data_IF_331927614703
#
_entry.id   IF_331927614703
#
_cell.length_a   1.000
_cell.length_b   1.000
_cell.length_c   1.000
_cell.angle_alpha   90.00
_cell.angle_beta   90.00
_cell.angle_gamma   90.00
#
_symmetry.space_group_name_H-M   'P 1'
#
loop_
_entity.id
_entity.type
_entity.pdbx_description
1 polymer ?
#
# COMPACT_ATOMS: atom_id res chain seq x y z
N UNK A 1 7.93 4.88 24.43
CA UNK A 1 6.86 4.77 23.31
C UNK A 1 7.99 3.60 21.92
N UNK A 2 7.52 2.67 21.67
CA UNK A 2 8.26 1.72 20.68
C UNK A 2 8.25 2.31 19.09
N UNK A 3 8.48 2.24 18.50
CA UNK A 3 8.45 2.87 17.41
C UNK A 3 7.59 2.00 16.74
N UNK A 4 6.12 2.49 15.76
CA UNK A 4 5.55 1.54 14.96
C UNK A 4 5.78 1.47 13.59
N UNK A 5 6.19 -0.50 13.39
CA UNK A 5 6.87 -0.32 12.30
C UNK A 5 5.83 -0.39 10.87
N UNK A 6 6.01 0.04 9.62
CA UNK A 6 5.56 -0.18 8.73
C UNK A 6 4.81 -2.28 8.18
N UNK A 7 3.62 -2.39 8.73
CA UNK A 7 3.40 -3.85 8.95
C UNK A 7 3.21 -4.40 6.83
N UNK A 8 3.53 -3.59 6.17
CA UNK A 8 3.49 -4.08 4.99
C UNK A 8 4.82 -4.92 3.82
N UNK A 9 4.79 -5.76 3.52
CA UNK A 9 5.19 -5.95 2.55
C UNK A 9 5.06 -5.41 0.53
N UNK A 10 5.78 -4.99 0.02
CA UNK A 10 5.62 -4.70 -1.61
C UNK A 10 5.96 -5.02 -2.41
N UNK A 11 5.53 -6.15 -2.99
CA UNK A 11 5.47 -7.18 -4.59
C UNK A 11 5.03 -6.38 -5.56
N UNK A 12 7.01 -6.24 -5.98
CA UNK A 12 6.71 -5.72 -7.38
C UNK A 12 6.97 -6.76 -8.73
N UNK A 13 7.63 -8.12 -8.82
CA UNK A 13 8.03 -8.82 -9.67
C UNK A 13 7.13 -9.49 -10.56
N UNK A 14 5.51 -8.92 -10.67
CA UNK A 14 4.76 -9.12 -11.33
C UNK A 14 4.17 -7.86 -12.44
N UNK A 15 4.95 -6.70 -12.32
CA UNK A 15 4.23 -5.52 -13.00
C UNK A 15 3.54 -6.14 -14.53
N UNK A 16 2.01 -5.49 -14.58
CA UNK A 16 1.62 -3.84 -13.79
C UNK A 16 0.87 -5.04 -12.61
N UNK A 17 0.92 -5.89 -12.58
CA UNK A 17 0.30 -6.46 -11.01
C UNK A 17 1.18 -6.30 -10.27
N UNK A 18 0.83 -5.88 -8.77
CA UNK A 18 1.68 -5.59 -7.58
C UNK A 18 0.62 -6.15 -6.96
N UNK A 19 1.37 -6.46 -5.14
CA UNK A 19 0.84 -7.04 -4.17
C UNK A 19 1.59 -6.55 -2.78
N UNK A 20 0.46 -5.69 -1.83
CA UNK A 20 0.44 -5.23 -1.11
C UNK A 20 -0.03 -6.43 0.03
N UNK A 21 1.00 -6.78 0.66
CA UNK A 21 0.64 -8.07 1.73
C UNK A 21 0.90 -7.30 3.32
N UNK A 22 -0.16 -7.54 4.39
CA UNK A 22 0.15 -7.33 5.55
C UNK A 22 1.36 -8.77 6.33
N UNK A 23 2.49 -7.90 6.41
CA UNK A 23 3.02 -8.78 7.49
C UNK A 23 3.49 -8.62 8.62
N UNK A 24 3.03 -7.53 9.44
CA UNK A 24 2.21 -7.30 10.90
C UNK A 24 1.84 -8.31 11.43
N UNK A 25 1.45 -8.30 12.98
CA UNK A 25 0.60 -9.19 13.80
C UNK A 25 -0.45 -8.89 13.86
N UNK A 26 -0.71 -7.67 13.47
CA UNK A 26 -2.38 -6.64 13.54
C UNK A 26 -3.41 -6.86 12.53
N UNK A 27 -4.63 -6.89 12.64
CA UNK A 27 -5.28 -6.55 11.26
C UNK A 27 -5.59 -5.02 11.24
N UNK A 28 -5.05 -4.30 10.26
CA UNK A 28 -5.31 -3.07 9.90
C UNK A 28 -6.12 -2.47 9.20
N UNK A 29 -6.93 -1.14 9.53
CA UNK A 29 -8.06 -0.93 8.73
C UNK A 29 -8.28 0.18 7.83
N UNK A 30 -8.81 0.28 6.86
CA UNK A 30 -9.08 1.67 6.21
C UNK A 30 -8.16 1.77 5.28
N UNK A 31 -7.21 0.29 4.85
CA UNK A 31 -6.07 0.50 4.04
C UNK A 31 -6.31 0.72 2.53
N UNK A 32 -5.82 2.24 1.85
CA UNK A 32 -5.74 2.73 0.88
C UNK A 32 -4.71 2.76 0.22
N UNK A 33 -4.64 2.91 -1.43
CA UNK A 33 -3.52 3.07 -2.01
C UNK A 33 -3.97 4.28 -3.01
N UNK A 34 -2.90 5.34 -3.09
CA UNK A 34 -3.05 6.47 -3.77
C UNK A 34 -1.65 6.59 -4.62
N UNK A 35 -1.89 6.94 -6.02
CA UNK A 35 -0.87 6.87 -7.19
C UNK A 35 -1.14 8.57 -7.05
N UNK A 36 0.14 8.96 -6.99
CA UNK A 36 0.68 10.65 -7.19
C UNK A 36 1.92 10.59 -8.35
N UNK A 37 1.72 11.60 -9.39
CA UNK A 37 2.51 11.24 -10.46
C UNK A 37 2.00 10.60 -11.64
N UNK A 38 3.05 10.28 -12.85
CA UNK A 38 2.28 10.01 -14.34
C UNK A 38 1.87 8.56 -14.28
N UNK A 39 1.20 7.90 -14.13
CA UNK A 39 0.31 6.57 -14.13
C UNK A 39 -1.16 6.43 -14.03
N UNK A 40 -1.77 5.65 -13.97
CA UNK A 40 -3.10 5.43 -13.74
C UNK A 40 -3.01 4.06 -12.84
N UNK A 41 -3.88 3.97 -11.92
CA UNK A 41 -4.43 3.27 -10.81
C UNK A 41 -5.58 3.22 -10.67
N UNK A 42 -6.71 1.95 -10.80
CA UNK A 42 -8.07 2.12 -10.24
C UNK A 42 -8.27 2.35 -9.12
N UNK A 43 -9.27 3.70 -8.86
CA UNK A 43 -9.67 4.22 -7.41
C UNK A 43 -9.97 2.34 -6.69
N UNK A 44 -10.01 2.19 -5.41
CA UNK A 44 -10.03 1.13 -4.65
C UNK A 44 -10.96 1.69 -3.37
N UNK A 45 -12.26 1.07 -3.24
CA UNK A 45 -12.27 1.23 -1.47
C UNK A 45 -11.52 1.02 -0.37
N UNK A 46 -11.71 1.29 0.77
CA UNK A 46 -10.92 1.10 2.01
C UNK A 46 -10.71 -0.28 2.54
N UNK A 47 -9.90 -0.77 3.14
CA UNK A 47 -10.02 -2.60 2.89
C UNK A 47 -9.78 -2.47 4.36
N UNK A 48 -10.01 -3.65 5.13
CA UNK A 48 -9.07 -4.42 6.26
C UNK A 48 -8.24 -5.48 5.86
N UNK A 49 -6.92 -5.29 6.46
CA UNK A 49 -6.51 -6.56 6.36
C UNK A 49 -5.52 -7.33 7.24
N UNK A 50 -5.89 -8.52 7.37
CA UNK A 50 -5.51 -9.29 8.07
C UNK A 50 -4.43 -9.74 8.33
N UNK A 51 -3.47 -10.27 9.32
CA UNK A 51 -1.92 -10.91 8.80
C UNK A 51 -1.77 -11.61 7.81
N UNK A 52 -1.45 -11.71 6.91
CA UNK A 52 -1.33 -12.40 5.66
C UNK A 52 -1.72 -11.85 4.69
N UNK A 53 -3.21 -10.94 4.66
CA UNK A 53 -4.05 -10.62 3.76
C UNK A 53 -3.49 -9.55 2.58
N UNK A 54 -3.56 -9.73 1.21
CA UNK A 54 -3.40 -9.15 0.05
C UNK A 54 -4.29 -8.25 -0.11
N UNK A 55 -3.53 -7.09 -1.02
CA UNK A 55 -4.30 -6.40 -1.33
C UNK A 55 -3.71 -6.61 -2.57
N UNK A 56 -4.42 -6.51 -3.77
CA UNK A 56 -3.71 -6.23 -5.55
C UNK A 56 -3.92 -5.09 -5.41
N UNK A 57 -2.74 -4.77 -6.53
CA UNK A 57 -2.95 -2.92 -7.35
C UNK A 57 -2.72 -3.56 -8.58
N UNK A 58 -3.13 -2.61 -9.80
CA UNK A 58 -2.86 -2.53 -11.22
C UNK A 58 -2.60 -1.08 -11.63
N UNK A 59 -1.25 -1.27 -11.44
CA UNK A 59 -0.48 0.33 -11.90
C UNK A 59 -0.22 0.33 -12.84
N UNK A 60 -0.21 1.16 -13.99
CA UNK A 60 -0.06 1.23 -14.96
C UNK A 60 0.66 2.54 -15.71
N UNK A 61 1.76 2.81 -16.67
CA UNK A 61 2.10 3.72 -17.07
C UNK A 61 3.77 3.45 -17.81
N UNK A 62 4.03 4.46 -18.52
CA UNK A 62 5.37 4.43 -19.26
C UNK A 62 6.71 4.18 -18.96
N UNK A 63 7.11 5.07 -17.63
CA UNK A 63 8.28 5.40 -16.72
C UNK A 63 7.50 5.31 -15.45
N UNK A 64 7.08 4.51 -14.72
CA UNK A 64 6.33 4.88 -13.02
C UNK A 64 7.84 5.36 -12.14
N UNK A 65 9.24 4.86 -12.51
CA UNK A 65 9.83 5.00 -11.42
C UNK A 65 11.03 6.39 -11.76
N UNK A 66 9.99 7.37 -13.37
CA UNK A 66 10.71 8.43 -13.04
C UNK A 66 9.81 9.87 -12.09
N UNK A 67 8.57 9.54 -12.03
CA UNK A 67 7.89 10.44 -11.06
C UNK A 67 6.52 10.30 -10.68
N UNK A 68 6.72 8.95 -10.43
CA UNK A 68 5.59 8.39 -9.63
C UNK A 68 6.00 7.92 -8.52
N UNK A 69 4.42 8.07 -7.36
CA UNK A 69 4.78 7.82 -6.11
C UNK A 69 3.66 6.49 -5.53
N UNK A 70 3.68 5.67 -5.23
CA UNK A 70 2.81 5.12 -4.46
C UNK A 70 2.34 5.74 -3.25
N UNK A 71 1.48 5.46 -2.22
CA UNK A 71 1.21 5.97 -0.85
C UNK A 71 -0.12 4.91 -0.49
N UNK A 72 0.41 4.26 0.47
CA UNK A 72 -0.29 3.29 1.57
C UNK A 72 -0.50 4.28 2.70
N UNK A 73 -2.14 4.05 3.01
CA UNK A 73 -2.50 4.84 4.16
C UNK A 73 -3.12 3.92 5.33
N UNK A 74 -3.41 3.28 6.42
CA UNK A 74 -3.98 3.04 6.98
C UNK A 74 -4.13 3.21 8.62
N UNK A 75 -5.07 2.39 9.26
CA UNK A 75 -5.26 3.15 10.61
C UNK A 75 -5.10 1.77 11.35
N UNK A 76 -4.25 1.65 12.55
CA UNK A 76 -4.19 0.70 13.64
C UNK A 76 -5.27 0.71 14.18
N UNK A 77 -5.37 -0.81 15.39
CA UNK A 77 -6.83 -0.96 15.73
C UNK A 77 -6.51 -0.08 16.82
N UNK A 78 -5.64 0.80 17.16
CA UNK A 78 -5.89 2.09 18.34
C UNK A 78 -6.20 3.07 17.84
N UNK A 79 -6.54 2.99 16.51
CA UNK A 79 -7.00 4.33 15.71
C UNK A 79 -5.89 5.28 15.44
N UNK A 80 -4.84 5.22 15.46
CA UNK A 80 -3.87 5.64 14.93
C UNK A 80 -3.78 5.87 13.30
N UNK A 81 -3.50 6.81 12.66
CA UNK A 81 -3.20 6.87 11.44
C UNK A 81 -1.44 6.93 11.32
N UNK A 82 -1.82 6.15 9.96
CA UNK A 82 -0.07 6.26 9.23
C UNK A 82 0.07 6.21 8.09
N UNK A 83 1.03 6.17 7.43
CA UNK A 83 1.41 6.50 5.76
C UNK A 83 2.58 6.03 5.41
N UNK A 84 2.82 5.21 4.58
CA UNK A 84 3.92 4.82 3.93
C UNK A 84 4.28 5.21 2.43
N UNK A 85 5.28 5.83 2.25
CA UNK A 85 5.41 5.80 0.87
C UNK A 85 6.64 5.13 0.29
N UNK A 86 6.31 4.80 -1.28
CA UNK A 86 7.29 4.21 -1.98
C UNK A 86 7.33 4.67 -3.00
N UNK A 87 8.31 4.76 -3.72
CA UNK A 87 9.01 4.94 -4.65
C UNK A 87 9.11 4.18 -6.21
N UNK A 88 8.80 4.24 -7.27
CA UNK A 88 8.63 3.43 -8.18
C UNK A 88 10.64 3.02 -8.53
#
# INVERSE_FOLDING_TARGET
MEPYRVPFAFDRRDAPRYVLRNRGTETVRGVTATLLGSGLMPAGHPRALAPGDELELRIRGDDLARDTTLVIRWLRPSGEEYLWRIAF
#
